data_IF_605858090321
#
_entry.id   IF_605858090321
#
_cell.length_a   1.000
_cell.length_b   1.000
_cell.length_c   1.000
_cell.angle_alpha   90.00
_cell.angle_beta   90.00
_cell.angle_gamma   90.00
#
_symmetry.space_group_name_H-M   'P 1'
#
loop_
_entity.id
_entity.type
_entity.pdbx_description
1 polymer ?
#
# COMPACT_ATOMS: atom_id res chain seq x y z
N UNK A 1 35.46 21.44 -49.38
CA UNK A 1 35.18 20.33 -48.34
C UNK A 1 33.72 20.08 -48.25
N UNK A 2 33.12 18.60 -48.66
CA UNK A 2 32.12 17.77 -49.41
C UNK A 2 31.27 17.11 -48.31
N UNK A 3 30.20 17.90 -47.61
CA UNK A 3 29.66 17.13 -46.97
C UNK A 3 28.77 15.89 -47.01
N UNK A 4 28.89 14.93 -45.98
CA UNK A 4 28.25 13.15 -46.79
C UNK A 4 27.26 12.92 -46.13
N UNK A 5 26.07 13.13 -46.36
CA UNK A 5 24.99 12.95 -46.12
C UNK A 5 24.86 11.00 -45.57
N UNK A 6 24.50 10.91 -44.42
CA UNK A 6 23.99 9.58 -44.44
C UNK A 6 22.32 9.25 -43.56
N UNK A 7 21.78 8.29 -44.40
CA UNK A 7 19.81 8.24 -44.69
C UNK A 7 19.39 7.71 -42.66
N UNK A 8 19.27 8.58 -42.40
CA UNK A 8 18.83 7.51 -41.54
C UNK A 8 17.71 6.37 -41.77
N UNK A 9 17.75 5.19 -41.04
CA UNK A 9 16.87 3.66 -41.33
C UNK A 9 15.92 3.99 -41.00
N UNK A 10 14.55 4.11 -41.94
CA UNK A 10 13.44 4.47 -41.31
C UNK A 10 12.78 2.43 -40.96
N UNK A 11 12.49 2.92 -39.62
CA UNK A 11 11.76 1.54 -38.84
C UNK A 11 10.43 1.40 -39.05
N UNK A 12 10.11 0.65 -40.04
CA UNK A 12 8.34 0.19 -40.39
C UNK A 12 8.22 -0.50 -38.99
N UNK A 13 7.26 0.06 -38.59
CA UNK A 13 6.13 -0.44 -37.55
C UNK A 13 5.52 -1.99 -38.13
N UNK A 14 5.66 -2.87 -37.73
CA UNK A 14 4.94 -3.90 -38.23
C UNK A 14 3.52 -3.86 -36.60
N UNK A 15 2.63 -3.38 -37.35
CA UNK A 15 1.48 -3.86 -36.54
C UNK A 15 0.82 -5.22 -36.60
N UNK A 16 1.22 -5.90 -35.46
CA UNK A 16 0.73 -7.42 -34.94
C UNK A 16 -1.07 -7.58 -34.93
N UNK A 17 -1.54 -7.85 -35.73
CA UNK A 17 -3.23 -7.65 -35.54
C UNK A 17 -3.64 -9.51 -35.03
N UNK A 18 -3.90 -9.13 -33.58
CA UNK A 18 -4.11 -9.98 -32.48
C UNK A 18 -5.62 -10.60 -33.23
N UNK A 19 -5.80 -11.71 -33.61
CA UNK A 19 -7.28 -12.12 -33.85
C UNK A 19 -7.80 -12.68 -33.04
N UNK A 20 -9.41 -12.35 -32.62
CA UNK A 20 -9.99 -12.87 -31.30
C UNK A 20 -10.45 -14.24 -31.91
N UNK A 21 -10.13 -15.11 -30.69
CA UNK A 21 -10.82 -16.61 -30.88
C UNK A 21 -12.11 -16.69 -30.24
N UNK A 22 -13.22 -16.91 -31.18
CA UNK A 22 -14.42 -16.90 -30.46
C UNK A 22 -14.63 -18.44 -29.56
N UNK A 23 -15.39 -18.40 -28.67
CA UNK A 23 -15.51 -19.36 -27.86
C UNK A 23 -16.92 -19.64 -28.40
N UNK A 24 -17.14 -21.28 -28.50
CA UNK A 24 -18.65 -21.70 -28.90
C UNK A 24 -19.37 -21.73 -27.46
N UNK A 25 -20.45 -21.07 -27.75
CA UNK A 25 -21.44 -21.04 -26.91
C UNK A 25 -22.37 -22.41 -26.68
N UNK A 26 -22.04 -23.49 -25.82
CA UNK A 26 -22.49 -24.88 -25.32
C UNK A 26 -24.34 -24.72 -24.76
N UNK A 27 -25.56 -24.64 -25.81
CA UNK A 27 -26.86 -24.34 -25.68
C UNK A 27 -27.15 -25.86 -25.23
N UNK A 28 -28.46 -26.03 -24.50
CA UNK A 28 -29.07 -26.98 -24.02
C UNK A 28 -28.75 -28.17 -22.68
N UNK A 29 -29.52 -27.31 -22.34
CA UNK A 29 -29.93 -28.45 -20.56
C UNK A 29 -31.11 -28.61 -21.11
N UNK A 30 -31.38 -29.74 -21.30
CA UNK A 30 -32.92 -30.27 -21.50
C UNK A 30 -33.56 -30.61 -20.34
N UNK A 31 -34.57 -30.21 -19.95
CA UNK A 31 -35.61 -30.25 -18.71
C UNK A 31 -36.66 -31.71 -19.00
N UNK A 32 -35.82 -32.00 -18.51
CA UNK A 32 -36.95 -33.13 -18.21
C UNK A 32 -38.12 -33.50 -17.16
N UNK A 33 -39.25 -33.88 -16.99
CA UNK A 33 -40.15 -33.61 -16.04
C UNK A 33 -40.38 -34.60 -15.12
N UNK A 34 -40.06 -34.31 -13.91
CA UNK A 34 -40.28 -35.10 -12.87
C UNK A 34 -41.68 -35.69 -12.42
N UNK A 35 -41.97 -37.11 -12.78
CA UNK A 35 -43.01 -37.72 -12.15
C UNK A 35 -43.71 -37.09 -11.09
N UNK A 36 -44.94 -36.73 -11.04
CA UNK A 36 -45.93 -37.05 -9.46
C UNK A 36 -46.08 -38.47 -8.71
N UNK A 37 -45.69 -38.63 -7.29
CA UNK A 37 -45.92 -39.87 -7.31
C UNK A 37 -47.58 -39.21 -6.08
N UNK A 38 -48.58 -40.38 -6.27
CA UNK A 38 -49.82 -40.02 -5.60
C UNK A 38 -50.06 -40.70 -4.42
N UNK A 39 -51.42 -39.59 -4.30
CA UNK A 39 -51.71 -39.13 -3.34
C UNK A 39 -52.13 -40.40 -2.69
N UNK A 40 -52.07 -40.83 -1.21
CA UNK A 40 -52.65 -41.63 -0.37
C UNK A 40 -53.48 -40.70 0.35
N UNK A 41 -54.83 -41.04 0.43
CA UNK A 41 -55.70 -40.66 1.32
C UNK A 41 -55.72 -41.08 2.70
N UNK A 42 -55.45 -40.65 3.82
CA UNK A 42 -55.40 -41.30 5.07
C UNK A 42 -56.44 -40.79 6.37
N UNK A 43 -57.41 -40.75 6.06
CA UNK A 43 -57.94 -40.79 7.61
C UNK A 43 -57.75 -39.57 8.59
N UNK A 44 -58.85 -39.05 8.76
CA UNK A 44 -59.25 -38.29 9.99
C UNK A 44 -58.74 -39.10 11.42
N UNK A 45 -58.30 -38.29 12.03
CA UNK A 45 -58.71 -38.25 13.54
C UNK A 45 -58.92 -36.55 14.48
N UNK A 46 -59.76 -36.26 14.56
CA UNK A 46 -60.08 -35.08 15.09
C UNK A 46 -59.87 -34.56 16.71
N UNK A 47 -58.84 -34.48 17.51
CA UNK A 47 -58.87 -33.75 18.53
C UNK A 47 -56.95 -33.28 18.70
N UNK A 48 -56.95 -32.25 18.98
CA UNK A 48 -56.34 -31.77 20.07
C UNK A 48 -55.38 -30.14 19.60
N UNK A 49 -55.92 -29.51 20.17
CA UNK A 49 -54.79 -28.47 21.09
C UNK A 49 -54.59 -27.61 19.87
N UNK A 50 -54.89 -26.16 20.42
CA UNK A 50 -54.43 -25.04 19.96
C UNK A 50 -52.81 -24.66 20.87
N UNK A 51 -52.25 -24.86 19.88
CA UNK A 51 -50.84 -24.16 19.68
C UNK A 51 -50.39 -23.37 19.39
N UNK A 52 -50.56 -21.86 20.56
CA UNK A 52 -49.97 -20.61 20.01
C UNK A 52 -48.68 -20.66 19.09
N UNK A 53 -48.81 -20.02 17.80
CA UNK A 53 -47.18 -19.66 16.81
C UNK A 53 -47.06 -18.95 17.19
N UNK A 54 -46.30 -18.71 18.39
CA UNK A 54 -45.45 -17.48 18.76
C UNK A 54 -44.43 -18.12 19.49
N UNK A 55 -43.40 -18.83 19.01
CA UNK A 55 -42.86 -19.09 19.80
C UNK A 55 -41.72 -18.37 18.69
N UNK A 56 -41.32 -17.21 17.91
CA UNK A 56 -40.55 -16.58 17.39
C UNK A 56 -39.31 -17.04 17.67
N UNK A 57 -38.77 -17.78 17.23
CA UNK A 57 -37.12 -18.55 17.23
C UNK A 57 -36.40 -17.05 17.58
N UNK A 58 -36.40 -16.61 19.13
CA UNK A 58 -35.36 -15.15 19.12
C UNK A 58 -33.84 -15.67 19.06
N UNK A 59 -33.34 -15.96 18.19
CA UNK A 59 -31.89 -16.10 17.91
C UNK A 59 -30.80 -15.17 19.04
N UNK A 60 -31.30 -15.18 20.21
CA UNK A 60 -29.80 -14.19 20.87
C UNK A 60 -28.84 -14.95 20.21
N UNK A 61 -28.01 -14.31 19.54
CA UNK A 61 -26.81 -14.09 18.81
C UNK A 61 -26.25 -13.35 20.14
N UNK A 62 -25.77 -14.01 20.33
CA UNK A 62 -24.67 -13.48 21.19
C UNK A 62 -23.26 -13.59 20.76
N UNK A 63 -23.68 -11.54 21.09
CA UNK A 63 -22.05 -11.58 20.15
C UNK A 63 -20.72 -11.75 20.81
N UNK A 64 -20.19 -12.28 20.56
CA UNK A 64 -18.71 -12.32 21.13
C UNK A 64 -17.90 -11.28 20.47
N UNK A 65 -17.72 -10.30 21.40
CA UNK A 65 -16.08 -9.52 21.39
C UNK A 65 -15.25 -10.17 21.69
N UNK A 66 -14.07 -9.76 20.73
CA UNK A 66 -12.56 -10.50 21.18
C UNK A 66 -11.83 -8.69 21.19
N UNK A 67 -11.44 -8.41 22.01
CA UNK A 67 -10.31 -7.43 22.33
C UNK A 67 -9.12 -8.66 22.63
N UNK A 68 -7.95 -7.90 21.02
CA UNK A 68 -6.50 -8.61 21.15
C UNK A 68 -5.95 -8.08 20.88
N UNK A 69 -4.45 -8.22 21.48
CA UNK A 69 -3.17 -7.33 21.41
C UNK A 69 -2.24 -8.06 20.67
N UNK A 70 -1.10 -7.64 19.78
CA UNK A 70 -0.56 -8.12 19.00
C UNK A 70 0.95 -7.38 18.56
N UNK A 71 2.30 -8.40 17.83
CA UNK A 71 2.94 -7.38 17.35
C UNK A 71 2.84 -8.29 16.12
N UNK A 72 3.55 -7.01 14.92
CA UNK A 72 3.87 -7.43 13.61
C UNK A 72 5.17 -6.79 13.29
N UNK A 73 5.96 -8.05 12.37
CA UNK A 73 6.86 -7.79 11.40
C UNK A 73 6.69 -7.75 9.68
N UNK A 74 7.74 -7.64 9.43
CA UNK A 74 7.82 -7.99 7.52
C UNK A 74 8.87 -6.88 7.28
N UNK A 75 8.24 -6.82 5.80
CA UNK A 75 9.21 -5.89 4.86
C UNK A 75 7.92 -5.40 3.89
N UNK A 76 8.38 -3.87 3.35
CA UNK A 76 8.11 -3.13 2.54
C UNK A 76 8.61 -2.78 1.25
N UNK A 77 7.97 -2.25 0.29
CA UNK A 77 8.66 -1.32 -0.75
C UNK A 77 7.80 -0.90 -0.41
N UNK A 78 8.87 0.66 -0.63
CA UNK A 78 8.21 2.03 -0.12
C UNK A 78 9.19 3.29 -1.53
N UNK A 79 8.16 4.08 -2.20
CA UNK A 79 8.65 5.20 -3.33
C UNK A 79 7.93 6.47 -2.83
N UNK A 80 8.74 7.83 -3.12
CA UNK A 80 8.14 9.05 -2.97
C UNK A 80 8.61 9.31 -4.40
N UNK A 81 7.46 9.84 -4.41
CA UNK A 81 7.31 11.00 -6.25
C UNK A 81 7.57 11.49 -6.08
N UNK A 82 7.74 12.43 -7.51
CA UNK A 82 8.15 13.90 -7.43
C UNK A 82 9.72 14.28 -7.30
N UNK A 83 10.77 13.73 -6.79
CA UNK A 83 11.60 14.07 -6.46
C UNK A 83 12.76 15.05 -6.68
N UNK A 84 12.33 14.30 -8.08
CA UNK A 84 12.93 15.60 -9.25
C UNK A 84 12.88 16.87 -9.64
N UNK A 85 11.11 16.91 -9.04
CA UNK A 85 10.40 18.51 -9.57
C UNK A 85 11.10 18.97 -8.45
N UNK A 86 11.89 18.48 -7.17
CA UNK A 86 11.97 19.24 -5.80
C UNK A 86 13.61 20.06 -6.01
N UNK A 87 14.16 19.47 -6.76
CA UNK A 87 15.97 19.65 -7.56
C UNK A 87 15.97 19.79 -8.49
N UNK A 88 15.08 20.12 -9.68
CA UNK A 88 15.27 20.74 -11.09
C UNK A 88 14.89 21.99 -10.86
N UNK A 89 15.72 22.76 -10.75
CA UNK A 89 16.13 24.29 -11.05
C UNK A 89 16.04 24.71 -12.66
N UNK A 90 14.84 24.71 -13.46
CA UNK A 90 14.65 25.37 -14.60
C UNK A 90 15.12 26.21 -14.94
N UNK A 91 16.14 26.79 -14.77
CA UNK A 91 17.44 27.80 -15.98
C UNK A 91 18.37 27.15 -16.05
N UNK A 92 19.32 25.89 -14.68
CA UNK A 92 20.44 25.27 -15.12
C UNK A 92 20.83 24.37 -15.13
N UNK A 93 19.88 23.36 -16.17
CA UNK A 93 19.88 21.87 -15.89
C UNK A 93 19.09 21.66 -17.16
N UNK A 94 18.81 21.98 -18.05
CA UNK A 94 18.10 21.17 -19.31
C UNK A 94 18.85 19.51 -19.81
N UNK A 95 19.56 19.11 -19.56
CA UNK A 95 20.23 18.72 -20.13
C UNK A 95 20.69 17.04 -18.88
N UNK A 96 19.82 17.55 -17.99
CA UNK A 96 20.27 15.85 -16.70
C UNK A 96 19.09 15.08 -16.75
N UNK A 97 19.28 13.80 -17.37
CA UNK A 97 18.28 12.63 -16.91
C UNK A 97 18.31 12.48 -15.63
N UNK A 98 17.03 11.93 -15.21
CA UNK A 98 16.41 11.75 -13.71
C UNK A 98 15.98 10.92 -13.42
N UNK A 99 16.31 9.78 -12.83
CA UNK A 99 15.26 8.42 -12.52
C UNK A 99 15.37 8.07 -11.35
N UNK A 100 13.93 7.80 -10.87
CA UNK A 100 13.42 7.73 -9.67
C UNK A 100 13.28 5.95 -9.51
N UNK A 101 13.29 5.95 -7.96
CA UNK A 101 13.51 4.32 -7.78
C UNK A 101 12.95 4.31 -6.41
N UNK A 102 12.24 3.12 -5.79
CA UNK A 102 11.74 2.65 -4.58
C UNK A 102 12.59 2.14 -3.72
N UNK A 103 12.60 1.43 -3.08
CA UNK A 103 13.54 0.82 -1.78
C UNK A 103 12.75 0.07 -1.09
N UNK A 104 13.39 -0.97 -0.55
CA UNK A 104 13.03 -2.44 0.25
C UNK A 104 13.00 -1.78 1.70
N UNK A 105 12.00 -2.20 2.68
CA UNK A 105 11.94 -1.04 4.12
C UNK A 105 11.79 -2.23 4.70
N UNK A 106 12.03 -1.98 6.49
CA UNK A 106 11.23 -2.54 7.34
C UNK A 106 10.07 -2.49 7.94
N UNK A 107 9.14 -2.99 8.53
CA UNK A 107 7.96 -2.68 9.06
C UNK A 107 7.85 -3.93 10.56
N UNK A 108 7.94 -2.71 11.69
CA UNK A 108 7.52 -3.41 12.70
C UNK A 108 6.10 -2.78 13.35
N UNK A 109 5.75 -3.31 13.99
CA UNK A 109 4.68 -2.76 14.77
C UNK A 109 3.81 -3.23 15.70
N UNK A 110 2.92 -2.72 17.01
CA UNK A 110 2.29 -3.34 17.49
C UNK A 110 0.36 -2.60 17.52
N UNK A 111 -0.39 -3.46 17.60
CA UNK A 111 -1.67 -3.11 17.63
C UNK A 111 -2.87 -3.85 18.49
N UNK A 112 -3.86 -2.98 18.64
CA UNK A 112 -4.82 -3.82 19.21
C UNK A 112 -6.21 -3.64 18.16
N UNK A 113 -7.08 -5.13 17.88
CA UNK A 113 -7.82 -5.60 17.61
C UNK A 113 -9.10 -6.11 18.01
N UNK A 114 -10.08 -5.24 18.18
CA UNK A 114 -11.14 -5.38 18.83
C UNK A 114 -12.65 -6.07 17.49
N UNK A 115 -12.81 -7.30 17.97
CA UNK A 115 -13.53 -7.95 16.72
C UNK A 115 -14.77 -8.57 17.12
N UNK A 116 -16.15 -7.95 16.67
CA UNK A 116 -17.36 -8.31 16.90
C UNK A 116 -17.84 -9.12 15.21
N UNK A 117 -17.71 -10.78 15.60
CA UNK A 117 -18.12 -11.12 14.58
C UNK A 117 -17.06 -11.21 13.13
N UNK A 118 -18.54 -10.26 12.34
CA UNK A 118 -17.88 -10.05 11.01
C UNK A 118 -16.81 -8.69 10.57
N UNK A 119 -17.13 -7.85 11.79
CA UNK A 119 -16.60 -6.61 11.63
C UNK A 119 -15.42 -6.30 12.94
N UNK A 120 -14.43 -6.01 12.56
CA UNK A 120 -13.00 -5.38 13.65
C UNK A 120 -12.59 -3.97 13.34
N UNK A 121 -12.21 -3.47 14.20
CA UNK A 121 -11.68 -2.41 14.25
C UNK A 121 -10.21 -2.01 15.21
N UNK A 122 -9.36 -2.16 14.38
CA UNK A 122 -7.46 -2.19 14.34
C UNK A 122 -7.40 -0.83 14.76
N UNK A 123 -6.63 -0.30 16.15
CA UNK A 123 -5.28 0.57 16.27
C UNK A 123 -4.01 0.09 16.25
N UNK A 124 -3.32 0.67 15.58
CA UNK A 124 -1.90 0.20 15.23
C UNK A 124 -0.98 1.28 15.84
N UNK A 125 0.22 1.38 15.60
CA UNK A 125 1.53 1.88 15.83
C UNK A 125 2.52 1.05 14.91
N UNK A 126 3.04 1.56 13.93
CA UNK A 126 4.04 0.65 13.07
C UNK A 126 5.13 1.61 12.95
N UNK A 127 6.54 0.84 13.10
CA UNK A 127 7.69 1.78 12.95
C UNK A 127 7.84 1.53 11.09
N UNK A 128 8.01 2.21 10.37
CA UNK A 128 8.80 1.72 9.10
C UNK A 128 9.64 2.86 8.43
N UNK A 129 9.74 3.14 7.20
CA UNK A 129 10.97 3.78 6.48
C UNK A 129 10.15 4.12 5.43
N UNK A 130 10.12 5.29 4.51
CA UNK A 130 10.05 5.83 3.25
C UNK A 130 11.43 5.99 2.68
N UNK A 131 11.80 5.32 1.37
CA UNK A 131 12.96 5.55 0.86
C UNK A 131 12.71 5.48 -0.63
N UNK A 132 13.25 6.33 -1.11
CA UNK A 132 13.45 6.44 -2.40
C UNK A 132 15.06 7.28 -2.77
N UNK A 133 15.26 6.74 -3.87
CA UNK A 133 16.84 6.93 -5.11
C UNK A 133 16.42 7.52 -5.61
N UNK A 134 16.92 8.77 -6.25
CA UNK A 134 16.98 9.98 -6.96
C UNK A 134 18.20 10.01 -7.77
N UNK A 135 18.34 9.02 -9.24
CA UNK A 135 19.93 9.04 -9.33
C UNK A 135 19.74 10.02 -10.79
N UNK A 136 20.52 10.94 -10.82
CA UNK A 136 20.88 11.97 -11.44
C UNK A 136 22.30 11.66 -12.69
N UNK A 137 21.89 11.57 -13.99
CA UNK A 137 22.87 11.35 -14.97
C UNK A 137 23.24 13.05 -15.90
N UNK A 138 24.58 13.42 -15.09
CA UNK A 138 25.16 14.56 -16.15
C UNK A 138 25.44 14.61 -17.43
N UNK A 139 24.90 15.00 -18.83
CA UNK A 139 25.21 14.76 -20.02
C UNK A 139 26.68 15.50 -20.20
N UNK A 140 26.85 16.68 -19.62
CA UNK A 140 28.14 17.61 -19.30
C UNK A 140 28.90 17.02 -19.21
N UNK A 141 29.25 15.91 -17.69
CA UNK A 141 30.37 15.49 -16.99
C UNK A 141 30.51 13.88 -17.21
N UNK A 142 29.51 13.41 -17.81
CA UNK A 142 29.53 12.05 -17.84
C UNK A 142 29.47 11.31 -16.23
N UNK A 143 28.78 12.43 -15.10
CA UNK A 143 28.83 11.95 -14.06
C UNK A 143 27.49 11.20 -13.48
N UNK A 144 27.84 10.68 -12.82
CA UNK A 144 26.26 9.95 -11.98
C UNK A 144 26.32 10.35 -9.98
N UNK A 145 25.20 11.02 -10.25
CA UNK A 145 24.89 11.06 -8.64
C UNK A 145 23.39 10.60 -8.09
N UNK A 146 23.85 10.14 -6.64
CA UNK A 146 22.63 9.39 -6.16
C UNK A 146 22.11 9.78 -4.94
N UNK A 147 21.02 10.19 -4.67
CA UNK A 147 20.43 11.11 -3.62
C UNK A 147 19.43 10.28 -3.02
N UNK A 148 19.75 9.21 -1.93
CA UNK A 148 18.68 8.68 -1.34
C UNK A 148 18.02 9.00 -0.10
N UNK A 149 16.82 9.38 0.01
CA UNK A 149 15.71 9.88 0.60
C UNK A 149 15.36 8.87 1.67
N UNK A 150 15.57 9.00 3.01
CA UNK A 150 15.02 7.90 3.94
C UNK A 150 14.56 8.59 5.08
N UNK A 151 13.20 8.66 5.48
CA UNK A 151 12.44 9.19 6.46
C UNK A 151 12.23 8.10 7.27
N UNK A 152 12.33 7.82 8.24
CA UNK A 152 12.13 6.86 9.49
C UNK A 152 10.87 7.40 9.75
N UNK A 153 9.95 6.69 10.39
CA UNK A 153 8.47 7.03 10.40
C UNK A 153 7.81 6.53 11.80
N UNK A 154 7.07 6.93 12.60
CA UNK A 154 5.89 6.14 13.44
C UNK A 154 4.65 6.21 12.48
N UNK A 155 3.96 5.21 12.23
CA UNK A 155 2.46 5.22 11.41
C UNK A 155 1.47 4.85 12.29
N UNK A 156 1.16 5.70 13.07
CA UNK A 156 -0.29 5.62 14.30
C UNK A 156 -1.15 5.75 12.98
N UNK A 157 -2.20 4.41 13.28
CA UNK A 157 -3.13 4.22 12.02
C UNK A 157 -4.78 3.31 12.84
N UNK A 158 -5.91 3.93 12.47
CA UNK A 158 -6.58 3.40 12.60
C UNK A 158 -7.05 2.28 11.60
N UNK A 159 -8.22 1.10 11.49
CA UNK A 159 -8.47 0.79 10.57
C UNK A 159 -9.91 -0.23 10.83
N UNK A 160 -10.82 -0.31 9.83
CA UNK A 160 -11.29 -1.42 9.82
C UNK A 160 -11.43 -2.63 9.03
N UNK A 161 -12.07 -3.91 9.60
CA UNK A 161 -11.68 -4.97 8.78
C UNK A 161 -13.21 -5.47 8.75
N UNK A 162 -13.12 -6.06 7.95
CA UNK A 162 -14.37 -7.11 7.18
C UNK A 162 -13.94 -8.35 7.17
N UNK A 163 -14.30 -9.19 8.03
CA UNK A 163 -14.21 -10.27 7.64
C UNK A 163 -14.79 -11.34 6.76
N UNK A 164 -14.72 -11.86 5.46
CA UNK A 164 -15.31 -12.43 4.44
C UNK A 164 -16.32 -13.87 4.79
N UNK A 165 -14.52 -14.51 5.30
CA UNK A 165 -14.44 -15.90 6.10
C UNK A 165 -14.17 -15.87 7.34
N UNK A 166 -14.03 -16.74 8.10
CA UNK A 166 -14.13 -16.42 9.96
C UNK A 166 -12.26 -16.11 10.25
N UNK A 167 -11.22 -16.28 8.92
CA UNK A 167 -9.74 -16.02 9.37
C UNK A 167 -9.20 -14.38 8.06
N UNK A 168 -10.16 -15.05 6.96
CA UNK A 168 -9.63 -14.12 6.21
C UNK A 168 -9.99 -12.57 6.52
N UNK A 169 -9.92 -11.39 5.63
CA UNK A 169 -10.05 -10.06 5.98
C UNK A 169 -10.03 -9.02 5.01
N UNK A 170 -10.74 -8.25 4.30
CA UNK A 170 -10.22 -6.66 4.04
C UNK A 170 -10.85 -6.03 4.83
N UNK A 171 -9.56 -4.62 4.83
CA UNK A 171 -10.12 -3.69 5.92
C UNK A 171 -9.76 -2.43 4.93
N UNK A 172 -10.19 -1.24 5.29
CA UNK A 172 -9.39 0.22 5.40
C UNK A 172 -9.66 1.32 6.50
N UNK A 173 -8.40 1.73 6.45
CA UNK A 173 -8.01 3.05 7.42
C UNK A 173 -7.73 4.07 6.80
N UNK A 174 -7.06 4.86 8.05
CA UNK A 174 -5.88 5.99 8.40
C UNK A 174 -5.13 5.89 9.23
N UNK A 175 -3.89 6.58 8.89
CA UNK A 175 -2.92 6.70 9.48
C UNK A 175 -1.97 7.94 9.09
N UNK A 176 -1.18 8.12 9.57
CA UNK A 176 -0.37 9.79 9.95
C UNK A 176 0.89 9.29 10.03
N UNK A 177 1.50 9.23 8.77
CA UNK A 177 3.38 9.16 8.91
C UNK A 177 3.67 10.73 9.91
N UNK A 178 4.72 9.95 10.65
CA UNK A 178 5.48 11.12 11.67
C UNK A 178 6.86 10.89 11.43
N UNK A 179 7.58 12.00 10.52
CA UNK A 179 9.47 11.42 10.54
C UNK A 179 9.73 11.29 12.15
N UNK A 180 10.68 10.57 11.98
CA UNK A 180 11.52 10.69 13.60
C UNK A 180 12.81 11.20 13.00
N UNK A 181 13.16 11.44 11.51
CA UNK A 181 14.60 11.63 11.07
C UNK A 181 14.32 12.60 9.61
N UNK A 182 13.57 13.63 9.85
CA UNK A 182 13.18 14.84 9.15
C UNK A 182 14.44 15.29 7.88
N UNK A 183 15.11 15.39 8.73
CA UNK A 183 16.61 15.53 7.54
C UNK A 183 17.16 14.00 6.88
N UNK A 184 15.91 13.37 6.38
CA UNK A 184 17.22 12.30 6.31
C UNK A 184 17.31 11.96 4.57
N UNK A 185 18.63 12.27 4.42
CA UNK A 185 18.78 12.33 2.87
C UNK A 185 20.54 12.17 2.95
N UNK A 186 20.55 10.65 2.01
CA UNK A 186 21.86 10.48 2.25
C UNK A 186 22.58 10.38 0.40
N UNK A 187 23.04 11.57 0.13
CA UNK A 187 24.32 11.98 -0.92
C UNK A 187 25.26 11.29 -1.11
N UNK A 188 25.26 10.36 -2.46
CA UNK A 188 26.75 10.08 -2.90
C UNK A 188 26.56 10.55 -4.52
N UNK A 189 28.20 10.84 -5.07
CA UNK A 189 28.61 10.87 -5.94
C UNK A 189 29.60 10.11 -6.52
N UNK A 190 30.17 9.94 -7.82
CA UNK A 190 30.94 9.70 -8.48
C UNK A 190 31.84 10.14 -8.89
N UNK A 191 31.94 11.48 -8.85
CA UNK A 191 32.86 12.95 -8.36
C UNK A 191 34.35 12.33 -7.24
N UNK A 192 35.68 12.58 -7.86
CA UNK A 192 36.40 12.04 -6.59
C UNK A 192 36.19 13.67 -5.90
N UNK A 193 36.42 13.64 -4.77
CA UNK A 193 36.60 14.75 -3.51
C UNK A 193 37.22 15.86 -4.04
N UNK A 194 37.91 15.88 -4.53
CA UNK A 194 38.82 17.07 -4.83
C UNK A 194 38.07 17.96 -5.59
N UNK A 195 36.85 17.53 -6.35
CA UNK A 195 35.73 18.55 -7.49
C UNK A 195 34.15 18.87 -6.05
N UNK A 196 34.17 19.15 -4.82
CA UNK A 196 33.32 19.85 -4.24
C UNK A 196 32.93 21.10 -5.46
N UNK A 197 31.91 20.37 -5.73
CA UNK A 197 30.85 21.32 -7.21
C UNK A 197 30.74 22.81 -6.22
N UNK A 198 31.23 23.64 -6.70
CA UNK A 198 30.72 25.00 -6.35
C UNK A 198 29.35 25.17 -6.19
N UNK A 199 28.96 24.88 -7.60
CA UNK A 199 27.18 24.36 -7.55
C UNK A 199 26.42 23.23 -6.79
N UNK A 200 27.49 22.14 -5.85
CA UNK A 200 26.95 21.18 -6.12
C UNK A 200 25.90 20.47 -5.18
N UNK A 201 24.82 19.83 -5.12
CA UNK A 201 23.76 19.10 -4.47
C UNK A 201 24.94 18.58 -3.32
N UNK A 202 24.81 19.07 -2.11
CA UNK A 202 25.70 18.87 -1.17
C UNK A 202 24.49 18.18 -0.33
N UNK A 203 24.65 16.69 0.90
CA UNK A 203 24.20 16.71 1.72
C UNK A 203 23.76 16.85 2.20
N UNK A 204 24.55 18.42 3.12
CA UNK A 204 24.03 19.37 4.08
C UNK A 204 23.07 20.19 3.19
N UNK A 205 23.42 21.03 1.99
CA UNK A 205 22.01 21.40 1.18
C UNK A 205 20.70 21.37 1.16
N UNK A 206 21.01 19.42 0.53
CA UNK A 206 19.84 19.21 0.89
C UNK A 206 19.34 19.38 2.33
N UNK A 207 19.96 18.74 3.07
CA UNK A 207 19.22 18.31 4.94
C UNK A 207 18.75 19.91 5.11
N UNK A 208 19.60 21.16 4.76
CA UNK A 208 18.95 22.61 5.25
C UNK A 208 17.61 23.02 4.52
N UNK A 209 17.49 22.27 3.08
CA UNK A 209 16.74 23.01 2.45
C UNK A 209 15.29 21.76 2.45
N UNK A 210 15.55 21.02 2.40
CA UNK A 210 14.43 19.89 2.56
C UNK A 210 13.95 19.03 3.64
N UNK A 211 12.62 18.99 4.22
CA UNK A 211 12.65 18.59 5.41
C UNK A 211 11.54 17.83 5.54
N UNK A 212 11.19 16.56 5.55
CA UNK A 212 10.11 15.83 5.73
C UNK A 212 9.11 16.42 7.19
N UNK A 213 7.98 16.24 6.70
CA UNK A 213 7.09 16.57 7.68
C UNK A 213 5.61 15.37 7.87
N UNK A 214 4.75 15.31 8.56
CA UNK A 214 4.05 14.84 9.17
C UNK A 214 2.97 14.79 7.62
N UNK A 215 2.07 13.82 7.84
CA UNK A 215 1.37 13.72 6.33
C UNK A 215 0.39 12.53 6.47
N UNK A 216 -0.72 12.85 6.09
CA UNK A 216 -2.15 11.80 6.15
C UNK A 216 -1.93 10.40 5.13
N UNK A 217 -1.98 9.35 5.82
CA UNK A 217 -1.53 7.97 4.88
C UNK A 217 -3.18 6.96 4.64
N UNK A 218 -4.22 7.46 3.99
CA UNK A 218 -4.84 6.24 3.88
C UNK A 218 -4.15 5.41 3.59
N UNK A 219 -5.01 3.72 4.29
CA UNK A 219 -4.41 2.71 4.05
C UNK A 219 -5.50 1.64 3.41
N UNK A 220 -4.99 0.36 2.52
CA UNK A 220 -5.89 -0.71 2.61
C UNK A 220 -5.21 -1.78 2.73
N UNK A 221 -6.01 -2.55 2.90
CA UNK A 221 -5.36 -3.89 3.83
C UNK A 221 -6.02 -5.18 3.75
N UNK A 222 -5.52 -6.38 2.99
CA UNK A 222 -5.91 -7.70 3.09
C UNK A 222 -5.27 -8.51 4.05
N UNK A 223 -5.73 -9.54 4.51
CA UNK A 223 -4.96 -10.57 5.59
C UNK A 223 -5.67 -11.64 5.86
N UNK A 224 -5.01 -12.52 6.38
CA UNK A 224 -5.31 -13.58 7.52
C UNK A 224 -5.57 -13.40 9.16
N UNK A 225 -6.30 -13.70 9.64
CA UNK A 225 -5.84 -13.80 11.34
C UNK A 225 -7.01 -14.91 11.85
N UNK A 226 -5.43 -15.91 12.12
CA UNK A 226 -6.20 -17.39 12.94
C UNK A 226 -6.80 -16.22 13.96
N UNK A 227 -7.99 -17.28 14.97
CA UNK A 227 -8.56 -16.89 15.84
C UNK A 227 -8.18 -17.98 16.77
N UNK A 228 -7.28 -19.54 15.84
CA UNK A 228 -7.11 -21.01 17.64
C UNK A 228 -5.86 -20.08 17.39
N UNK A 229 -4.72 -19.88 16.10
CA UNK A 229 -3.41 -19.90 17.25
C UNK A 229 -2.97 -18.81 17.20
N UNK A 230 -3.46 -17.28 17.18
CA UNK A 230 -3.18 -16.35 16.86
C UNK A 230 -2.39 -15.62 16.47
N UNK A 231 -1.80 -16.54 14.93
CA UNK A 231 -1.38 -15.90 13.39
C UNK A 231 -2.07 -14.57 13.07
N UNK A 232 -1.48 -13.91 12.40
CA UNK A 232 -1.30 -12.97 11.87
C UNK A 232 -0.64 -12.69 10.53
N UNK A 233 -1.28 -12.54 9.13
CA UNK A 233 -0.30 -12.01 8.16
C UNK A 233 -1.20 -11.18 7.14
N UNK A 234 -0.33 -10.19 6.92
CA UNK A 234 -1.08 -8.91 6.51
C UNK A 234 -0.57 -7.98 5.02
N UNK A 235 -0.86 -7.92 4.20
CA UNK A 235 -0.90 -7.04 2.64
C UNK A 235 -1.56 -5.76 3.43
N UNK A 236 -0.56 -4.68 3.20
CA UNK A 236 -1.16 -3.22 3.08
C UNK A 236 -0.29 -2.06 2.56
N UNK A 237 -1.63 -1.76 1.60
CA UNK A 237 -0.91 -0.50 0.77
C UNK A 237 -1.51 0.84 1.85
N UNK A 238 -0.61 1.56 1.68
CA UNK A 238 -0.31 2.80 2.23
C UNK A 238 -0.60 4.11 1.32
N UNK A 239 -0.62 4.80 0.91
CA UNK A 239 -0.89 6.21 -0.30
C UNK A 239 -0.42 7.19 0.96
N UNK A 240 0.47 8.22 0.84
CA UNK A 240 0.85 9.81 1.54
C UNK A 240 0.25 10.58 1.00
N UNK A 241 -0.83 11.11 1.42
CA UNK A 241 -1.60 12.11 0.94
C UNK A 241 -0.88 13.09 1.18
N UNK A 242 -0.70 14.10 0.34
CA UNK A 242 0.27 15.60 0.30
C UNK A 242 1.70 15.80 0.48
N UNK A 243 2.43 16.77 0.63
CA UNK A 243 3.75 16.61 0.49
C UNK A 243 4.00 16.68 1.60
N UNK A 244 5.00 15.24 1.68
CA UNK A 244 5.73 14.52 2.48
C UNK A 244 7.05 15.39 2.42
N UNK A 245 7.95 16.15 1.75
CA UNK A 245 8.99 16.61 1.91
C UNK A 245 8.64 17.92 1.99
N UNK A 246 8.56 19.14 2.37
CA UNK A 246 8.93 20.50 2.19
C UNK A 246 10.35 21.28 1.79
N UNK A 247 9.88 21.86 0.88
CA UNK A 247 11.42 22.52 0.66
C UNK A 247 11.06 24.38 1.80
N UNK A 248 12.14 24.47 2.28
CA UNK A 248 12.22 25.64 3.17
C UNK A 248 13.01 27.22 2.02
N UNK A 249 12.85 27.67 2.50
CA UNK A 249 13.83 29.09 1.66
C UNK A 249 15.08 29.04 1.80
N UNK A 250 15.71 28.72 0.73
CA UNK A 250 16.87 28.45 0.66
C UNK A 250 17.73 28.99 -0.64
N UNK A 251 19.02 29.44 -0.49
CA UNK A 251 19.83 30.38 -1.83
C UNK A 251 20.28 29.14 -2.45
N UNK A 252 19.75 27.54 -2.59
CA UNK A 252 20.34 26.59 -3.42
C UNK A 252 19.28 26.65 -5.00
N UNK A 253 18.16 27.07 -4.80
CA UNK A 253 17.12 26.98 -5.77
C UNK A 253 16.27 26.06 -5.79
N UNK A 254 16.02 25.31 -5.22
CA UNK A 254 15.14 24.37 -4.60
C UNK A 254 14.09 24.33 -4.75
N UNK A 255 12.96 23.58 -5.36
CA UNK A 255 11.70 24.30 -5.74
C UNK A 255 10.73 23.76 -4.52
N UNK A 256 9.84 24.21 -4.69
CA UNK A 256 8.87 23.56 -3.86
C UNK A 256 7.80 22.89 -4.78
N UNK A 257 7.76 21.52 -4.49
CA UNK A 257 7.08 20.23 -5.69
C UNK A 257 6.47 20.00 -4.35
N UNK A 258 5.06 19.47 -5.23
CA UNK A 258 4.31 18.25 -4.22
C UNK A 258 4.47 16.74 -4.59
N UNK A 259 5.18 16.43 -3.25
CA UNK A 259 5.30 14.61 -3.68
C UNK A 259 4.20 14.24 -2.90
N UNK A 260 4.18 12.95 -3.13
CA UNK A 260 3.67 12.11 -2.75
C UNK A 260 4.53 10.57 -2.41
N UNK A 261 3.73 9.71 -1.35
CA UNK A 261 4.31 8.21 -1.26
C UNK A 261 3.65 7.35 -1.50
N UNK A 262 4.32 6.20 -1.26
CA UNK A 262 3.48 4.68 -1.82
C UNK A 262 4.48 3.77 -0.72
N UNK A 263 3.52 3.52 -0.04
CA UNK A 263 4.19 1.78 0.54
C UNK A 263 3.37 0.93 0.77
N UNK A 264 4.00 -0.16 0.47
CA UNK A 264 3.53 -1.67 0.08
C UNK A 264 4.20 -2.87 1.33
N UNK A 265 3.65 -2.97 2.19
CA UNK A 265 4.20 -3.90 3.58
C UNK A 265 3.19 -5.38 3.53
N UNK A 266 4.27 -6.55 3.61
CA UNK A 266 4.18 -7.70 3.67
C UNK A 266 4.14 -7.84 4.87
N UNK A 267 3.51 -8.33 6.19
CA UNK A 267 3.86 -8.42 7.88
C UNK A 267 3.23 -9.85 8.00
N UNK A 268 3.90 -10.33 9.22
CA UNK A 268 3.37 -11.43 10.06
C UNK A 268 3.31 -11.07 11.09
N UNK A 269 2.50 -11.33 12.01
CA UNK A 269 2.02 -10.83 13.46
C UNK A 269 1.81 -12.39 14.16
N UNK A 270 1.74 -11.84 15.40
CA UNK A 270 1.54 -12.64 16.55
C UNK A 270 -0.06 -12.35 17.09
N UNK A 271 -1.14 -13.05 18.08
CA UNK A 271 -1.70 -11.78 18.48
C UNK A 271 -2.12 -12.59 19.93
N UNK A 272 -2.39 -11.84 21.18
CA UNK A 272 -2.82 -12.53 22.51
C UNK A 272 -4.24 -12.18 22.95
N UNK A 273 -5.15 -12.85 23.11
CA UNK A 273 -6.57 -12.86 23.38
C UNK A 273 -6.47 -12.13 25.00
N UNK A 274 -7.11 -10.96 25.15
CA UNK A 274 -6.84 -10.22 26.39
C UNK A 274 -8.22 -10.54 27.16
N UNK A 275 -9.52 -10.66 26.85
CA UNK A 275 -10.77 -10.71 27.15
C UNK A 275 -11.51 -12.32 26.87
N UNK A 276 -11.07 -12.95 27.92
CA UNK A 276 -11.37 -14.77 27.80
C UNK A 276 -13.01 -14.59 28.61
N UNK A 277 -13.96 -13.92 28.11
CA UNK A 277 -15.05 -14.08 29.00
C UNK A 277 -15.45 -15.39 29.19
N UNK A 278 -15.07 -16.00 30.40
CA UNK A 278 -15.78 -17.46 30.58
C UNK A 278 -17.86 -17.43 30.57
#
# INVERSE_FOLDING_TARGET
>A
MTATHIPLPTQEAAVEEKKEEAVPVQDSLEVQPSKEPGFVETAKDPAETSRSPEQGLIFHHKRYYQLRIGMRAGIGYSSIGNLAALIEDGSFRPRNTMEESGSLVPAIGVFALWRSDRLGIELAADYTCLSSTLKEHKEIDGTDEKTAFRYHLILPQASVRLYLLSDFYMGAGVGVGIPINPGGIDFSSNRAAEFEPADGLTREHLRESLRARPHFMPLLKIGYSSFRNGIEASLQYSYGAGDLIRTEENPYGYHRATNNSHLLQLTVGYTILLNKKK
#
